data_IF_190992141943
#
_entry.id   IF_190992141943
#
_cell.length_a   1.000
_cell.length_b   1.000
_cell.length_c   1.000
_cell.angle_alpha   90.00
_cell.angle_beta   90.00
_cell.angle_gamma   90.00
#
_symmetry.space_group_name_H-M   'P 1'
#
loop_
_entity.id
_entity.type
_entity.pdbx_description
1 polymer ?
#
# COMPACT_ATOMS: atom_id res chain seq x y z
N UNK A 1 31.17 20.18 -6.48
CA UNK A 1 31.24 21.31 -4.72
C UNK A 1 29.44 20.26 -4.94
N UNK A 2 29.74 18.90 -4.34
CA UNK A 2 28.58 18.32 -3.55
C UNK A 2 28.75 19.46 -2.14
N UNK A 3 27.39 20.09 -2.21
CA UNK A 3 27.00 21.02 -1.12
C UNK A 3 26.59 20.35 0.26
N UNK A 4 27.22 20.40 1.33
CA UNK A 4 27.01 20.06 2.54
C UNK A 4 25.48 20.04 2.54
N UNK A 5 25.04 18.42 3.11
CA UNK A 5 23.78 18.83 3.49
C UNK A 5 23.39 19.63 4.55
N UNK A 6 21.59 19.87 4.62
CA UNK A 6 21.53 20.87 5.91
C UNK A 6 21.61 19.85 6.76
N UNK A 7 21.48 20.41 7.83
CA UNK A 7 21.78 19.95 9.60
C UNK A 7 20.43 19.81 9.99
N UNK A 8 19.57 20.74 9.69
CA UNK A 8 18.38 21.21 10.18
C UNK A 8 17.44 20.67 9.44
N UNK A 9 15.94 19.59 9.92
CA UNK A 9 15.02 19.00 9.24
C UNK A 9 14.65 20.25 8.52
N UNK A 10 14.05 21.27 8.62
CA UNK A 10 13.44 21.75 7.51
C UNK A 10 14.15 22.42 6.31
N UNK A 11 15.64 22.69 6.67
CA UNK A 11 15.89 22.99 5.44
C UNK A 11 16.88 21.99 4.80
N UNK A 12 16.71 20.59 5.20
CA UNK A 12 16.86 19.27 4.61
C UNK A 12 15.61 18.84 3.77
N UNK A 13 14.47 19.24 4.47
CA UNK A 13 13.25 18.76 3.49
C UNK A 13 13.51 19.72 2.61
N UNK A 14 13.38 21.14 2.44
CA UNK A 14 13.66 22.25 1.56
C UNK A 14 14.60 21.50 0.63
N UNK A 15 15.71 21.10 0.88
CA UNK A 15 17.14 21.10 -0.14
C UNK A 15 16.52 19.57 -0.92
N UNK A 16 15.51 18.42 -0.12
CA UNK A 16 15.02 17.42 -1.16
C UNK A 16 13.79 18.22 -2.23
N UNK A 17 12.73 18.80 -1.38
CA UNK A 17 11.54 19.36 -2.45
C UNK A 17 12.39 19.95 -3.97
N UNK A 18 13.49 20.76 -3.52
CA UNK A 18 13.99 21.57 -4.86
C UNK A 18 14.75 20.85 -5.41
N UNK A 19 15.47 19.51 -4.93
CA UNK A 19 15.74 18.31 -5.93
C UNK A 19 14.72 17.92 -6.95
N UNK A 20 13.90 17.75 -6.34
CA UNK A 20 12.52 17.09 -6.94
C UNK A 20 11.87 18.20 -8.07
N UNK A 21 12.03 18.97 -7.70
CA UNK A 21 11.70 20.10 -8.31
C UNK A 21 11.81 20.32 -9.79
N UNK A 22 13.74 20.28 -9.59
CA UNK A 22 14.52 20.72 -10.29
C UNK A 22 14.44 19.10 -11.51
N UNK A 23 13.74 17.84 -11.13
CA UNK A 23 13.96 16.86 -11.63
C UNK A 23 12.66 17.15 -12.88
N UNK A 24 11.75 17.62 -11.68
CA UNK A 24 10.45 17.82 -12.58
C UNK A 24 10.70 19.45 -13.92
N UNK A 25 11.38 19.58 -13.32
CA UNK A 25 11.43 20.90 -14.50
C UNK A 25 11.84 20.29 -15.65
N UNK A 26 13.22 19.17 -15.45
CA UNK A 26 13.91 18.81 -16.32
C UNK A 26 12.74 17.68 -17.25
N UNK A 27 12.01 16.84 -16.80
CA UNK A 27 11.05 16.09 -17.42
C UNK A 27 10.10 16.90 -18.38
N UNK A 28 9.55 18.28 -18.01
CA UNK A 28 9.00 18.81 -18.61
C UNK A 28 9.05 19.25 -19.76
N UNK A 29 10.89 19.73 -19.73
CA UNK A 29 11.20 20.60 -20.98
C UNK A 29 10.95 19.38 -22.03
N UNK A 30 11.40 17.48 -21.69
CA UNK A 30 11.70 16.43 -22.62
C UNK A 30 10.26 16.34 -23.32
N UNK A 31 9.16 16.94 -22.88
CA UNK A 31 7.82 17.27 -23.28
C UNK A 31 6.68 16.06 -21.98
N UNK A 32 7.23 15.82 -21.05
CA UNK A 32 6.63 15.76 -19.60
C UNK A 32 6.01 13.95 -20.12
N UNK A 33 6.03 13.29 -21.13
CA UNK A 33 5.39 12.09 -21.37
C UNK A 33 6.75 11.48 -21.81
N UNK A 34 6.93 10.17 -21.09
CA UNK A 34 7.11 8.89 -21.74
C UNK A 34 6.60 8.25 -22.55
N UNK A 35 6.97 8.16 -23.93
CA UNK A 35 5.79 7.04 -25.04
C UNK A 35 6.33 5.83 -24.99
N UNK A 36 5.92 4.70 -24.84
CA UNK A 36 6.04 3.05 -24.66
C UNK A 36 5.23 2.49 -25.81
N UNK A 37 5.89 1.61 -26.64
CA UNK A 37 4.88 1.45 -27.84
C UNK A 37 4.67 -0.20 -27.20
N UNK A 38 3.34 -0.69 -27.03
CA UNK A 38 3.03 -1.90 -26.61
C UNK A 38 2.36 -2.44 -27.84
N UNK A 39 2.45 -3.66 -27.61
CA UNK A 39 2.37 -5.05 -28.95
C UNK A 39 1.88 -6.22 -28.11
N UNK A 40 0.56 -7.18 -28.79
CA UNK A 40 0.04 -8.26 -28.47
C UNK A 40 -0.61 -8.12 -26.75
N UNK A 41 -1.84 -6.80 -26.95
CA UNK A 41 -2.27 -6.67 -26.07
C UNK A 41 -3.55 -7.73 -26.56
N UNK A 42 -3.58 -8.78 -24.90
CA UNK A 42 -4.33 -9.97 -24.27
C UNK A 42 -5.07 -9.52 -23.12
N UNK A 43 -6.44 -9.46 -23.19
CA UNK A 43 -7.24 -9.19 -22.24
C UNK A 43 -7.14 -10.89 -21.09
N UNK A 44 -6.91 -9.93 -20.19
CA UNK A 44 -6.59 -11.20 -18.78
C UNK A 44 -7.89 -11.10 -18.10
N UNK A 45 -8.48 -10.15 -17.92
CA UNK A 45 -9.70 -10.41 -17.02
C UNK A 45 -10.59 -8.98 -16.84
N UNK A 46 -11.41 -8.55 -16.27
CA UNK A 46 -12.54 -7.82 -16.74
C UNK A 46 -12.89 -7.63 -14.98
N UNK A 47 -12.77 -6.44 -14.82
CA UNK A 47 -13.00 -6.19 -13.38
C UNK A 47 -14.30 -5.43 -13.23
N UNK A 48 -14.86 -4.30 -13.24
CA UNK A 48 -16.09 -4.09 -13.71
C UNK A 48 -16.62 -4.07 -15.26
N UNK A 49 -17.77 -3.23 -15.77
CA UNK A 49 -17.61 -3.10 -16.66
C UNK A 49 -17.77 -1.92 -17.54
N UNK A 50 -16.47 -1.22 -17.21
CA UNK A 50 -15.66 -0.44 -17.55
C UNK A 50 -14.17 -0.10 -17.36
N UNK A 51 -14.18 -1.29 -16.61
CA UNK A 51 -12.46 -1.74 -15.91
C UNK A 51 -11.81 -3.44 -16.52
N UNK A 52 -10.60 -3.31 -16.86
CA UNK A 52 -10.21 -4.61 -17.34
C UNK A 52 -8.88 -4.60 -17.47
N UNK A 53 -8.14 -6.06 -16.93
CA UNK A 53 -6.68 -6.00 -16.78
C UNK A 53 -6.14 -6.58 -18.48
N UNK A 54 -5.17 -5.58 -19.08
CA UNK A 54 -4.34 -6.44 -20.23
C UNK A 54 -3.22 -6.86 -19.89
N UNK A 55 -2.71 -7.66 -20.71
CA UNK A 55 -1.45 -8.51 -20.74
C UNK A 55 -0.36 -7.65 -21.91
N UNK A 56 0.78 -7.10 -22.24
CA UNK A 56 1.22 -6.28 -23.34
C UNK A 56 2.53 -6.58 -22.76
N UNK A 57 3.65 -7.00 -24.48
CA UNK A 57 4.76 -6.78 -24.32
C UNK A 57 5.35 -5.26 -24.74
N UNK A 58 6.11 -4.78 -23.86
CA UNK A 58 6.91 -3.50 -24.37
C UNK A 58 8.40 -4.22 -25.28
N UNK A 59 8.21 -2.36 -26.08
CA UNK A 59 9.33 -3.21 -27.22
C UNK A 59 10.88 -2.62 -27.02
N UNK A 60 10.34 -1.46 -26.25
CA UNK A 60 11.72 -0.86 -25.65
C UNK A 60 12.64 -1.27 -24.24
N UNK A 61 11.74 -2.28 -23.84
CA UNK A 61 12.26 -2.77 -22.53
C UNK A 61 12.53 -2.26 -21.27
N UNK A 62 12.10 -0.88 -21.54
CA UNK A 62 12.47 0.10 -20.57
C UNK A 62 11.14 0.00 -19.06
N UNK A 63 11.74 -0.09 -18.19
CA UNK A 63 11.34 -0.12 -16.75
C UNK A 63 10.07 0.35 -16.37
N UNK A 64 8.96 0.60 -16.18
CA UNK A 64 8.22 1.59 -15.65
C UNK A 64 7.77 1.33 -14.62
N UNK A 65 7.41 2.66 -13.59
CA UNK A 65 7.29 2.19 -12.32
C UNK A 65 5.93 1.40 -12.03
N UNK A 66 5.50 0.89 -11.13
CA UNK A 66 4.31 0.06 -11.17
C UNK A 66 4.07 0.90 -10.18
N UNK A 67 1.93 1.14 -10.37
CA UNK A 67 1.21 1.94 -9.87
C UNK A 67 0.85 3.55 -10.52
N UNK A 68 2.11 3.58 -11.61
CA UNK A 68 2.21 4.81 -11.75
C UNK A 68 0.89 4.96 -12.99
N UNK A 69 0.06 6.12 -13.36
CA UNK A 69 -0.72 6.16 -14.38
C UNK A 69 -0.37 6.91 -15.10
N UNK A 70 -1.17 6.60 -16.27
CA UNK A 70 -0.72 7.15 -17.47
C UNK A 70 -2.25 7.03 -18.24
N UNK A 71 -2.17 7.05 -19.81
CA UNK A 71 -2.88 6.84 -20.81
C UNK A 71 -2.54 6.32 -21.71
N UNK A 72 -3.50 5.01 -22.03
CA UNK A 72 -3.05 4.13 -23.63
C UNK A 72 -3.57 4.79 -24.74
N UNK A 73 -3.09 4.65 -25.39
CA UNK A 73 -3.71 4.96 -26.96
C UNK A 73 -3.77 4.09 -27.83
N UNK A 74 -5.14 3.12 -28.34
CA UNK A 74 -5.36 2.09 -29.13
C UNK A 74 -6.40 2.50 -30.14
N UNK A 75 -5.37 2.63 -31.12
CA UNK A 75 -5.80 3.37 -32.66
C UNK A 75 -6.12 5.16 -32.16
N UNK A 76 -7.62 5.76 -32.29
CA UNK A 76 -7.65 6.87 -32.24
C UNK A 76 -8.07 7.37 -30.81
N UNK A 77 -8.24 6.48 -29.75
CA UNK A 77 -9.11 6.55 -28.22
C UNK A 77 -7.93 6.73 -27.84
N UNK A 78 -8.14 7.12 -26.79
CA UNK A 78 -7.46 7.44 -25.27
C UNK A 78 -7.72 7.11 -23.75
N UNK A 79 -7.56 5.83 -23.40
CA UNK A 79 -8.37 5.16 -21.93
C UNK A 79 -6.74 5.84 -21.00
N UNK A 80 -7.38 6.37 -19.62
CA UNK A 80 -7.06 6.11 -18.58
C UNK A 80 -6.10 4.55 -17.98
N UNK A 81 -5.60 4.47 -18.09
CA UNK A 81 -4.27 3.63 -17.98
C UNK A 81 -3.71 3.46 -16.12
N UNK A 82 -3.89 2.07 -15.69
CA UNK A 82 -2.49 2.17 -14.66
C UNK A 82 -1.94 1.06 -14.56
N UNK A 83 -0.31 1.04 -13.79
CA UNK A 83 0.48 -0.16 -14.16
C UNK A 83 0.37 -0.56 -13.32
N UNK A 84 -0.40 -1.94 -13.33
CA UNK A 84 -0.25 -3.00 -12.01
C UNK A 84 0.94 -3.62 -11.72
N UNK A 85 2.32 -4.36 -12.93
CA UNK A 85 3.17 -5.21 -12.71
C UNK A 85 3.90 -5.09 -14.09
N UNK A 86 5.10 -5.03 -14.02
CA UNK A 86 5.84 -5.45 -15.30
C UNK A 86 6.80 -6.52 -14.75
N UNK A 87 7.10 -7.46 -15.56
CA UNK A 87 7.63 -8.60 -15.30
C UNK A 87 9.13 -8.84 -17.00
N UNK A 88 10.24 -8.24 -17.04
CA UNK A 88 10.62 -8.34 -18.04
C UNK A 88 10.09 -7.21 -19.47
N UNK A 89 10.15 -7.47 -20.67
CA UNK A 89 8.96 -7.16 -21.41
C UNK A 89 7.40 -7.17 -21.38
N UNK A 90 7.09 -8.29 -20.25
CA UNK A 90 5.72 -8.52 -20.33
C UNK A 90 5.13 -6.90 -18.95
N UNK A 91 4.32 -6.52 -19.57
CA UNK A 91 3.33 -4.94 -18.49
C UNK A 91 2.12 -5.87 -18.80
N UNK A 92 1.03 -5.50 -17.14
CA UNK A 92 -0.05 -5.73 -16.88
C UNK A 92 -1.00 -4.34 -16.61
N UNK A 93 -1.50 -3.59 -17.64
CA UNK A 93 -2.46 -2.41 -17.49
C UNK A 93 -3.31 -2.81 -17.34
N UNK A 94 -4.27 -1.91 -16.09
CA UNK A 94 -5.97 -1.92 -15.82
C UNK A 94 -6.01 -0.59 -16.53
N UNK A 95 -7.14 -0.54 -17.66
CA UNK A 95 -7.41 0.15 -18.53
C UNK A 95 -9.26 0.14 -18.14
N UNK A 96 -9.66 2.12 -18.15
CA UNK A 96 -10.86 2.12 -18.21
C UNK A 96 -11.34 2.80 -19.19
N UNK A 97 -12.28 1.79 -19.65
CA UNK A 97 -12.51 1.88 -21.19
C UNK A 97 -13.86 2.67 -20.67
N UNK A 98 -14.55 3.73 -21.83
CA UNK A 98 -15.63 4.20 -21.90
C UNK A 98 -16.85 3.43 -22.50
N UNK A 99 -16.47 2.14 -22.81
CA UNK A 99 -16.72 1.48 -24.51
C UNK A 99 -16.58 0.15 -24.12
N UNK A 100 -17.12 -0.90 -25.14
CA UNK A 100 -16.92 -2.33 -24.92
C UNK A 100 -15.77 -2.50 -25.11
N UNK A 101 -14.99 -3.80 -24.25
CA UNK A 101 -13.54 -4.20 -24.55
C UNK A 101 -13.26 -5.15 -25.69
N UNK A 102 -11.90 -5.00 -26.20
CA UNK A 102 -11.77 -5.29 -27.36
C UNK A 102 -10.76 -6.84 -26.72
N UNK A 103 -10.64 -8.54 -27.33
CA UNK A 103 -10.42 -9.64 -26.61
C UNK A 103 -8.77 -9.34 -26.56
N UNK A 104 -8.34 -8.41 -27.67
CA UNK A 104 -6.93 -8.46 -28.36
C UNK A 104 -6.36 -6.81 -28.77
N UNK A 105 -5.55 -6.47 -28.13
CA UNK A 105 -5.35 -4.79 -29.00
C UNK A 105 -3.91 -5.33 -29.38
N UNK A 106 -3.66 -5.16 -30.68
CA UNK A 106 -2.35 -5.69 -31.79
C UNK A 106 -1.60 -4.44 -31.69
N UNK A 107 -1.65 -3.43 -30.91
CA UNK A 107 -0.51 -2.63 -31.08
C UNK A 107 -1.22 -1.01 -29.92
N UNK A 108 -0.80 -0.38 -29.28
CA UNK A 108 -1.04 0.52 -28.61
C UNK A 108 0.19 1.75 -28.02
N UNK A 109 0.31 2.52 -27.50
CA UNK A 109 0.91 3.64 -27.01
C UNK A 109 0.78 4.09 -25.72
N UNK A 110 1.98 3.71 -24.85
CA UNK A 110 1.57 3.97 -23.43
C UNK A 110 2.02 5.15 -23.19
N UNK A 111 1.32 6.45 -22.67
CA UNK A 111 1.87 7.56 -22.38
C UNK A 111 2.04 7.68 -20.86
N UNK A 112 3.01 7.60 -19.92
CA UNK A 112 3.01 7.37 -18.79
C UNK A 112 3.91 9.10 -18.86
N UNK A 113 2.74 10.07 -17.29
CA UNK A 113 3.28 11.33 -16.70
C UNK A 113 4.68 10.62 -15.85
N UNK A 114 5.80 10.92 -16.36
CA UNK A 114 7.14 10.76 -15.79
C UNK A 114 6.92 12.07 -14.12
N UNK A 115 6.26 12.71 -14.73
CA UNK A 115 6.20 13.75 -13.71
C UNK A 115 5.26 13.48 -12.01
N UNK A 116 4.25 12.83 -12.15
CA UNK A 116 3.23 12.66 -11.41
C UNK A 116 3.42 12.35 -9.92
N UNK A 117 4.54 10.98 -9.89
CA UNK A 117 5.15 10.54 -8.58
C UNK A 117 6.00 11.49 -8.26
N UNK A 118 6.67 12.34 -8.78
CA UNK A 118 7.44 13.41 -8.52
C UNK A 118 6.93 14.55 -7.80
N UNK A 119 5.77 14.92 -8.51
CA UNK A 119 4.55 15.84 -7.84
C UNK A 119 4.00 15.57 -6.30
N UNK A 120 3.68 14.09 -6.36
CA UNK A 120 3.14 13.87 -5.39
C UNK A 120 4.29 13.77 -4.13
N UNK A 121 5.45 13.53 -4.46
CA UNK A 121 6.47 13.42 -3.32
C UNK A 121 6.78 14.22 -2.96
N UNK A 122 6.59 15.80 -4.02
CA UNK A 122 6.73 17.34 -3.84
C UNK A 122 5.74 17.72 -2.79
N UNK A 123 4.51 16.70 -3.11
CA UNK A 123 3.41 17.76 -2.35
C UNK A 123 3.63 17.02 -0.75
N UNK A 124 4.14 15.88 -0.87
CA UNK A 124 4.14 15.40 0.26
C UNK A 124 5.39 16.07 0.96
N UNK A 125 6.88 16.49 0.66
CA UNK A 125 7.39 17.25 1.19
C UNK A 125 7.24 18.61 1.95
N UNK A 126 6.96 19.25 1.13
CA UNK A 126 5.98 20.64 0.63
C UNK A 126 5.19 20.83 2.17
N UNK A 127 3.82 19.73 2.50
CA UNK A 127 3.34 19.91 3.42
C UNK A 127 4.50 19.68 5.11
N UNK A 128 4.76 18.69 4.60
CA UNK A 128 5.99 19.28 6.14
C UNK A 128 6.77 20.56 6.18
N UNK A 129 6.42 21.13 5.55
CA UNK A 129 7.38 22.68 6.16
C UNK A 129 6.37 23.25 6.93
N UNK A 130 6.39 23.35 8.23
CA UNK A 130 6.29 23.88 9.32
C UNK A 130 5.42 22.99 10.29
N UNK A 131 5.20 21.80 10.04
CA UNK A 131 4.72 21.46 11.23
C UNK A 131 5.71 20.77 12.16
N UNK A 132 5.09 20.28 13.40
CA UNK A 132 6.03 19.95 14.53
C UNK A 132 6.37 18.20 14.35
N UNK A 133 6.43 17.85 13.08
CA UNK A 133 7.04 16.24 12.88
C UNK A 133 8.48 15.72 13.44
N UNK A 134 8.14 14.68 14.37
CA UNK A 134 9.61 14.24 15.13
C UNK A 134 10.77 13.69 13.86
N UNK A 135 10.94 14.93 13.10
CA UNK A 135 12.31 14.69 11.85
C UNK A 135 13.36 14.34 12.37
N UNK A 136 13.87 14.17 13.77
CA UNK A 136 15.02 14.17 14.40
C UNK A 136 15.80 11.99 14.13
N UNK A 137 14.37 11.60 13.77
CA UNK A 137 14.56 10.24 13.50
C UNK A 137 15.35 9.94 11.92
N UNK A 138 14.63 10.98 10.97
CA UNK A 138 14.70 11.11 9.95
C UNK A 138 16.13 11.67 9.72
N UNK A 139 16.80 12.50 10.25
CA UNK A 139 17.66 12.94 10.28
C UNK A 139 19.05 11.90 10.72
N UNK A 140 18.60 10.88 11.55
CA UNK A 140 20.01 10.11 11.70
C UNK A 140 20.02 9.11 10.16
N UNK A 141 19.37 8.95 9.50
CA UNK A 141 19.54 8.17 7.79
C UNK A 141 20.76 9.63 7.45
N UNK A 142 21.00 10.69 7.69
CA UNK A 142 21.72 10.95 6.54
C UNK A 142 22.82 11.69 7.48
N UNK A 143 22.66 11.71 8.81
CA UNK A 143 23.56 11.93 9.79
C UNK A 143 23.98 10.95 10.84
N UNK A 144 24.17 9.90 10.61
CA UNK A 144 24.23 8.68 11.14
C UNK A 144 24.78 8.65 12.70
N UNK A 145 25.35 9.92 13.22
CA UNK A 145 26.25 10.05 14.35
C UNK A 145 25.72 10.34 15.67
N UNK A 146 24.53 10.76 15.11
CA UNK A 146 23.58 10.64 16.43
C UNK A 146 22.62 9.32 16.53
N UNK A 147 22.77 8.59 15.87
CA UNK A 147 21.96 7.64 15.97
C UNK A 147 22.51 6.30 17.26
N UNK A 148 21.89 5.78 17.87
CA UNK A 148 22.21 4.65 18.79
C UNK A 148 22.67 3.66 18.18
N UNK A 149 23.46 2.99 18.47
CA UNK A 149 23.97 1.31 18.26
C UNK A 149 23.82 0.62 19.47
N UNK A 150 23.00 -0.58 19.68
CA UNK A 150 22.65 -1.14 20.57
C UNK A 150 22.17 -3.25 19.99
N UNK A 151 22.15 -3.97 20.23
CA UNK A 151 21.64 -5.66 19.85
C UNK A 151 20.88 -5.63 20.80
N UNK A 152 19.49 -6.41 20.89
CA UNK A 152 18.61 -7.08 21.82
C UNK A 152 18.72 -8.39 21.00
N UNK A 153 18.77 -9.30 22.16
CA UNK A 153 18.79 -10.66 22.15
C UNK A 153 17.27 -10.87 20.85
N UNK A 154 17.74 -11.75 20.00
CA UNK A 154 16.32 -12.69 19.47
C UNK A 154 15.46 -13.76 20.28
N UNK A 155 14.24 -13.61 20.81
CA UNK A 155 13.61 -14.01 21.27
C UNK A 155 13.67 -15.90 21.23
N UNK A 156 13.49 -16.31 22.27
CA UNK A 156 13.51 -18.02 22.02
C UNK A 156 12.35 -18.58 21.34
N UNK A 157 13.00 -18.99 19.96
CA UNK A 157 11.53 -19.70 19.15
C UNK A 157 12.41 -20.51 18.01
N UNK A 158 11.68 -21.50 18.21
CA UNK A 158 12.53 -22.49 16.80
C UNK A 158 11.94 -21.87 15.23
N UNK A 159 11.56 -21.01 15.03
CA UNK A 159 11.63 -20.27 13.82
C UNK A 159 12.95 -19.62 13.61
N UNK A 160 14.04 -19.49 14.91
CA UNK A 160 14.94 -19.02 13.98
C UNK A 160 16.83 -19.79 14.37
N UNK A 161 15.91 -20.92 14.43
CA UNK A 161 16.90 -22.06 14.43
C UNK A 161 17.80 -22.47 13.13
N UNK A 162 16.92 -22.18 12.18
CA UNK A 162 17.57 -22.16 10.66
C UNK A 162 18.61 -20.96 9.99
N UNK A 163 18.59 -20.01 11.57
CA UNK A 163 19.66 -18.80 11.30
C UNK A 163 21.10 -19.10 11.30
N UNK A 164 21.49 -18.57 10.38
CA UNK A 164 23.31 -18.73 10.40
C UNK A 164 23.43 -17.68 12.02
N UNK A 165 24.78 -18.15 12.29
CA UNK A 165 25.06 -16.99 13.35
C UNK A 165 25.30 -15.36 13.17
N UNK A 166 25.92 -15.40 11.65
CA UNK A 166 26.01 -13.59 10.82
C UNK A 166 24.39 -13.10 10.92
N UNK A 167 23.59 -14.24 10.56
CA UNK A 167 22.57 -13.51 9.69
C UNK A 167 21.85 -13.06 11.80
N UNK A 168 21.93 -14.16 12.82
CA UNK A 168 21.39 -13.69 14.25
C UNK A 168 22.23 -12.55 14.30
N UNK A 169 22.89 -12.22 14.53
CA UNK A 169 24.02 -10.74 15.04
C UNK A 169 23.43 -10.09 13.98
N UNK A 170 23.38 -9.55 12.54
CA UNK A 170 22.88 -8.83 11.74
C UNK A 170 21.23 -8.52 12.17
N UNK A 171 20.16 -9.66 12.89
CA UNK A 171 19.16 -9.32 13.38
C UNK A 171 18.99 -8.18 14.58
N UNK A 172 20.06 -9.06 15.53
CA UNK A 172 19.70 -8.62 16.92
C UNK A 172 20.40 -7.40 16.97
N UNK A 173 21.61 -7.22 16.07
CA UNK A 173 21.95 -5.69 15.96
C UNK A 173 20.71 -4.60 15.34
N UNK A 174 19.91 -4.99 14.59
CA UNK A 174 18.73 -4.40 13.77
C UNK A 174 17.97 -3.92 14.54
N UNK A 175 17.39 -5.18 15.76
CA UNK A 175 16.47 -4.88 16.63
C UNK A 175 16.57 -3.87 17.71
N UNK A 176 18.09 -3.60 18.01
CA UNK A 176 18.44 -2.97 18.87
C UNK A 176 19.00 -1.08 18.47
N UNK A 177 19.48 -1.24 17.29
CA UNK A 177 20.08 -0.15 17.01
C UNK A 177 19.05 0.90 16.28
N UNK A 178 19.12 2.02 16.09
CA UNK A 178 17.89 2.99 15.89
C UNK A 178 17.86 2.72 13.72
N UNK A 179 18.89 2.67 13.10
CA UNK A 179 18.58 2.63 12.26
C UNK A 179 19.78 1.53 11.62
N UNK A 180 19.72 0.40 10.80
CA UNK A 180 20.22 -0.28 10.60
C UNK A 180 20.71 -0.37 8.81
N UNK A 181 21.59 -0.45 8.32
CA UNK A 181 21.82 -0.44 6.52
C UNK A 181 22.05 -2.09 6.46
N UNK A 182 21.21 -3.22 5.67
CA UNK A 182 21.57 -4.61 5.82
C UNK A 182 21.91 -4.15 4.14
N UNK A 183 23.58 -4.88 4.16
CA UNK A 183 23.86 -5.09 2.32
C UNK A 183 24.34 -6.30 2.21
N UNK A 184 23.81 -7.02 0.89
CA UNK A 184 24.74 -8.35 0.31
C UNK A 184 24.10 -8.31 -1.26
N UNK A 185 25.40 -8.97 -1.93
CA UNK A 185 25.21 -9.68 -3.36
C UNK A 185 23.65 -10.11 -3.53
N UNK A 186 23.29 -10.12 -4.66
CA UNK A 186 22.03 -10.90 -5.25
C UNK A 186 22.08 -12.29 -4.49
N UNK A 187 21.36 -12.88 -3.82
CA UNK A 187 21.60 -14.28 -3.62
C UNK A 187 21.89 -14.53 -2.60
N UNK A 188 22.64 -13.49 -1.50
CA UNK A 188 22.79 -13.66 -0.11
C UNK A 188 22.02 -14.17 0.82
N UNK A 189 20.87 -13.97 0.50
CA UNK A 189 19.43 -14.09 1.81
C UNK A 189 19.14 -13.05 2.59
N UNK A 190 19.33 -12.28 1.68
CA UNK A 190 19.01 -10.30 2.09
C UNK A 190 17.08 -10.30 2.49
N UNK A 191 16.14 -10.88 1.68
CA UNK A 191 15.02 -11.75 1.74
C UNK A 191 14.70 -12.58 3.25
N UNK A 192 15.51 -13.28 3.53
CA UNK A 192 15.31 -14.32 4.36
C UNK A 192 15.48 -13.34 5.39
N UNK A 193 16.83 -12.73 5.52
CA UNK A 193 17.43 -11.57 7.22
C UNK A 193 15.79 -10.72 7.12
N UNK A 194 15.26 -10.18 6.34
CA UNK A 194 14.07 -9.30 6.66
C UNK A 194 12.57 -9.80 6.89
N UNK A 195 12.85 -11.26 6.25
CA UNK A 195 11.78 -11.83 7.08
C UNK A 195 11.32 -12.09 8.58
N UNK A 196 13.00 -12.66 8.99
CA UNK A 196 12.88 -12.99 10.55
C UNK A 196 13.35 -11.87 11.12
N UNK A 197 13.44 -10.78 10.70
CA UNK A 197 13.72 -9.24 11.85
C UNK A 197 12.10 -8.98 11.62
N UNK A 198 11.20 -8.78 10.70
CA UNK A 198 10.00 -8.46 10.83
C UNK A 198 8.98 -9.76 11.47
N UNK A 199 9.45 -10.98 11.69
CA UNK A 199 8.88 -11.78 12.86
C UNK A 199 9.75 -11.17 14.17
N UNK A 200 10.83 -10.91 14.23
CA UNK A 200 11.17 -10.86 15.59
C UNK A 200 10.87 -9.82 16.24
N UNK A 201 10.54 -8.54 15.05
CA UNK A 201 9.50 -7.22 16.07
C UNK A 201 8.14 -7.45 16.32
N UNK A 202 7.65 -8.04 15.37
CA UNK A 202 6.31 -8.70 15.53
C UNK A 202 5.91 -9.40 16.97
N UNK A 203 7.09 -10.60 16.98
CA UNK A 203 6.97 -11.43 18.20
C UNK A 203 7.48 -10.52 20.00
N UNK A 204 8.10 -9.22 19.70
CA UNK A 204 8.60 -8.42 20.82
C UNK A 204 7.13 -7.17 20.52
N UNK A 205 5.83 -7.60 20.25
CA UNK A 205 4.68 -6.68 20.13
C UNK A 205 4.94 -5.50 19.50
N UNK A 206 5.78 -5.01 18.22
CA UNK A 206 6.03 -3.97 17.92
C UNK A 206 5.41 -3.98 16.58
N UNK A 207 4.89 -2.58 16.31
CA UNK A 207 4.14 -2.63 14.79
C UNK A 207 5.18 -2.56 13.92
N UNK A 208 5.41 -3.01 12.62
CA UNK A 208 6.22 -2.73 11.92
C UNK A 208 5.08 -2.42 10.33
N UNK A 209 5.99 -1.71 9.58
CA UNK A 209 5.57 -1.29 8.57
C UNK A 209 6.94 -1.41 6.82
N UNK A 210 6.55 -2.72 6.22
CA UNK A 210 7.37 -2.51 5.30
C UNK A 210 6.85 -2.08 4.02
N UNK A 211 7.88 -1.20 3.33
CA UNK A 211 8.06 -0.76 1.96
C UNK A 211 8.96 -0.73 1.03
N UNK A 212 8.41 -0.89 -0.10
CA UNK A 212 9.60 -0.74 -1.21
C UNK A 212 9.09 0.03 -2.44
N UNK A 213 9.79 0.02 -3.70
CA UNK A 213 9.68 0.64 -4.45
C UNK A 213 8.56 0.20 -5.63
N UNK A 214 8.09 -1.22 -5.21
CA UNK A 214 8.16 -2.20 -6.24
C UNK A 214 6.57 -3.19 -5.37
N UNK A 215 5.55 -3.70 -6.16
CA UNK A 215 4.48 -4.31 -5.35
C UNK A 215 4.68 -5.66 -5.31
N UNK A 216 5.87 -6.44 -5.80
CA UNK A 216 6.79 -7.45 -6.73
C UNK A 216 7.80 -7.53 -4.91
N UNK A 217 8.62 -6.42 -4.70
CA UNK A 217 9.28 -6.85 -3.37
C UNK A 217 8.72 -6.80 -2.54
N UNK A 218 7.83 -6.25 -2.23
CA UNK A 218 6.90 -6.69 -0.98
C UNK A 218 6.55 -7.57 -1.08
N UNK A 219 5.29 -8.41 -2.02
CA UNK A 219 4.72 -9.49 -2.19
C UNK A 219 6.49 -10.75 -1.65
N UNK A 220 7.04 -10.82 -2.03
CA UNK A 220 8.21 -11.17 -2.12
C UNK A 220 8.85 -11.45 -0.32
N UNK A 221 8.68 -10.34 -0.09
CA UNK A 221 8.91 -10.31 1.52
C UNK A 221 8.19 -10.65 2.30
N UNK A 222 6.32 -10.87 1.71
CA UNK A 222 5.47 -11.17 2.52
C UNK A 222 5.48 -12.60 2.51
N UNK A 223 5.68 -13.16 1.37
CA UNK A 223 5.78 -15.13 0.72
C UNK A 223 6.78 -15.26 1.90
N UNK A 224 8.18 -14.66 1.32
CA UNK A 224 9.17 -15.16 2.48
C UNK A 224 9.06 -15.22 4.24
N UNK A 225 8.16 -14.40 4.53
CA UNK A 225 7.66 -14.37 6.06
C UNK A 225 6.78 -15.74 5.86
N UNK A 226 5.64 -15.72 5.19
CA UNK A 226 4.61 -16.95 5.17
C UNK A 226 5.44 -18.18 4.93
N UNK A 227 6.43 -18.46 4.24
CA UNK A 227 7.66 -19.72 4.32
C UNK A 227 8.64 -19.82 5.59
N UNK A 228 9.16 -18.67 6.60
CA UNK A 228 10.22 -19.23 7.69
C UNK A 228 9.00 -18.88 8.78
N UNK A 229 8.12 -18.83 8.73
CA UNK A 229 7.09 -18.78 9.60
C UNK A 229 6.74 -20.58 9.86
N UNK A 230 7.26 -21.68 10.56
CA UNK A 230 7.45 -23.07 10.35
C UNK A 230 6.05 -23.70 10.46
N UNK A 231 4.95 -22.88 10.56
CA UNK A 231 3.57 -23.34 10.02
C UNK A 231 2.26 -22.40 10.37
N UNK A 232 2.37 -21.63 9.51
CA UNK A 232 0.81 -21.09 9.51
C UNK A 232 -0.84 -21.82 9.62
N UNK A 233 -0.25 -22.86 9.63
CA UNK A 233 -1.63 -24.30 10.38
C UNK A 233 -1.27 -24.43 11.54
N UNK A 234 -0.59 -24.13 12.61
CA UNK A 234 -0.36 -24.56 13.87
C UNK A 234 0.14 -22.86 14.54
N UNK A 235 -0.70 -22.55 15.85
CA UNK A 235 -0.53 -21.29 16.76
C UNK A 235 1.00 -21.11 17.34
N UNK A 236 1.72 -19.96 16.73
CA UNK A 236 2.79 -20.44 17.36
C UNK A 236 3.29 -18.73 17.27
N UNK A 237 2.33 -17.54 16.88
CA UNK A 237 2.32 -16.38 17.51
C UNK A 237 1.32 -16.11 19.03
N UNK A 238 1.85 -15.82 19.28
CA UNK A 238 2.04 -15.52 20.67
C UNK A 238 0.38 -15.29 20.72
N UNK A 239 -0.32 -15.87 21.52
CA UNK A 239 -1.72 -15.11 22.45
C UNK A 239 -2.45 -13.99 22.51
N UNK A 240 -1.45 -12.87 22.05
CA UNK A 240 -1.74 -11.75 22.56
C UNK A 240 -2.73 -10.86 20.57
N UNK A 241 -1.87 -12.10 19.58
CA UNK A 241 -2.82 -11.44 18.22
C UNK A 241 -3.35 -12.50 17.46
N UNK A 242 -4.59 -11.89 17.53
CA UNK A 242 -5.51 -12.85 16.49
C UNK A 242 -5.01 -12.96 15.16
N UNK A 243 -3.89 -13.90 14.94
CA UNK A 243 -3.42 -15.04 13.83
C UNK A 243 -4.00 -14.82 12.15
N UNK A 244 -5.12 -13.89 11.94
CA UNK A 244 -5.03 -13.46 10.39
C UNK A 244 -5.26 -11.70 10.11
N UNK A 245 -5.81 -10.95 10.97
CA UNK A 245 -6.14 -9.84 11.33
C UNK A 245 -4.93 -8.68 11.03
N UNK A 246 -3.75 -8.93 11.31
CA UNK A 246 -2.83 -8.24 11.73
C UNK A 246 -1.54 -7.70 10.71
N UNK A 247 -1.67 -8.95 9.33
CA UNK A 247 -1.04 -7.91 8.33
C UNK A 247 -2.04 -7.65 7.34
N UNK A 248 -1.61 -6.37 7.05
CA UNK A 248 -2.63 -5.66 5.64
C UNK A 248 -1.63 -5.35 4.38
N UNK A 249 -1.81 -5.93 3.33
CA UNK A 249 -1.06 -5.83 2.14
C UNK A 249 -1.89 -4.51 1.41
N UNK A 250 -1.00 -3.53 1.69
CA UNK A 250 -1.96 -2.12 0.42
C UNK A 250 -0.59 -2.10 -1.03
N UNK A 251 -1.99 -2.27 -1.58
CA UNK A 251 -1.46 -1.92 -2.78
C UNK A 251 -1.81 -2.89 -4.08
N UNK A 252 -1.47 -2.97 -5.47
CA UNK A 252 -2.05 -4.06 -5.92
C UNK A 252 -1.39 -5.70 -6.06
N UNK A 253 -2.50 -6.86 -6.05
CA UNK A 253 -2.13 -7.69 -5.41
C UNK A 253 -2.72 -8.45 -6.85
N UNK A 254 -1.76 -9.23 -7.55
CA UNK A 254 -2.39 -9.86 -9.06
C UNK A 254 -2.95 -10.96 -8.14
N UNK A 255 -4.06 -12.08 -8.62
CA UNK A 255 -4.94 -12.95 -8.50
C UNK A 255 -3.58 -14.00 -9.04
N UNK A 256 -3.11 -14.19 -9.76
CA UNK A 256 -2.03 -15.37 -10.18
C UNK A 256 -0.71 -15.39 -8.55
N UNK A 257 -0.88 -14.45 -7.61
CA UNK A 257 0.24 -14.58 -6.72
C UNK A 257 -0.60 -15.44 -5.30
N UNK A 258 0.25 -16.25 -4.86
CA UNK A 258 0.42 -16.88 -3.50
C UNK A 258 -0.13 -16.15 -2.43
N UNK A 259 -0.53 -14.78 -2.28
CA UNK A 259 -0.47 -14.22 -1.56
C UNK A 259 -2.08 -14.43 -1.02
N UNK A 260 -2.83 -14.72 0.31
CA UNK A 260 -3.56 -15.26 0.94
C UNK A 260 -4.88 -13.86 1.03
N UNK A 261 -5.97 -14.03 0.88
CA UNK A 261 -7.10 -13.33 0.46
C UNK A 261 -7.22 -12.34 1.60
N UNK A 262 -6.76 -12.96 3.31
CA UNK A 262 -6.93 -12.51 4.52
C UNK A 262 -6.03 -11.07 4.73
N UNK A 263 -5.26 -11.07 3.91
CA UNK A 263 -3.87 -9.84 4.13
C UNK A 263 -4.28 -8.86 2.75
N UNK A 264 -4.67 -9.41 1.86
CA UNK A 264 -5.07 -8.66 1.14
C UNK A 264 -6.44 -7.02 0.96
N UNK A 265 -5.70 -5.83 1.49
CA UNK A 265 -6.96 -5.15 1.66
C UNK A 265 -8.49 -4.78 1.29
N UNK A 266 -8.56 -5.27 0.12
CA UNK A 266 -9.65 -4.92 -0.56
C UNK A 266 -10.51 -6.43 -0.10
N UNK A 267 -9.72 -7.14 0.05
CA UNK A 267 -10.69 -8.58 0.51
C UNK A 267 -11.13 -8.48 2.01
N UNK A 268 -10.03 -7.75 2.79
CA UNK A 268 -10.37 -7.65 4.24
C UNK A 268 -11.77 -6.24 4.27
N UNK A 269 -11.40 -5.62 3.54
CA UNK A 269 -12.51 -4.47 3.37
C UNK A 269 -14.09 -5.12 3.10
N UNK A 270 -13.84 -5.77 1.85
CA UNK A 270 -15.22 -6.81 1.64
C UNK A 270 -15.90 -7.81 2.62
N UNK A 271 -14.96 -8.03 3.38
CA UNK A 271 -15.21 -9.19 4.77
C UNK A 271 -15.57 -8.21 5.89
N UNK A 272 -15.12 -7.31 6.15
CA UNK A 272 -15.61 -6.35 7.26
C UNK A 272 -16.94 -5.49 6.78
N UNK A 273 -16.96 -5.05 5.20
CA UNK A 273 -18.26 -4.10 5.14
C UNK A 273 -19.51 -4.83 5.29
N UNK A 274 -19.30 -6.55 5.05
CA UNK A 274 -20.39 -7.54 5.71
C UNK A 274 -21.17 -7.40 6.21
N UNK A 275 -20.35 -7.31 7.76
CA UNK A 275 -20.65 -7.14 8.87
C UNK A 275 -21.23 -6.23 9.21
N UNK A 276 -20.76 -4.61 8.73
CA UNK A 276 -21.03 -3.09 8.88
C UNK A 276 -22.00 -2.82 7.81
N UNK A 277 -22.52 -3.81 7.16
CA UNK A 277 -23.51 -3.53 6.32
C UNK A 277 -25.23 -4.34 7.23
N UNK A 278 -24.61 -5.69 7.49
CA UNK A 278 -25.72 -6.07 7.96
C UNK A 278 -26.10 -5.34 9.60
N UNK A 279 -24.58 -5.01 10.13
CA UNK A 279 -25.65 -3.98 11.57
C UNK A 279 -26.05 -2.37 11.00
N UNK A 280 -25.43 -1.94 9.51
CA UNK A 280 -26.56 -0.59 9.47
C UNK A 280 -28.14 -1.04 9.03
N UNK A 281 -28.14 -2.49 8.20
CA UNK A 281 -29.44 -2.72 8.07
C UNK A 281 -30.67 -3.01 9.22
N UNK A 282 -29.67 -3.47 10.43
CA UNK A 282 -30.43 -3.72 11.71
C UNK A 282 -30.66 -1.97 12.45
N UNK A 283 -30.25 -1.35 12.29
CA UNK A 283 -30.05 -0.26 13.13
C UNK A 283 -31.00 1.13 12.23
N UNK A 284 -30.97 0.20 10.79
CA UNK A 284 -31.90 1.31 9.76
C UNK A 284 -33.96 0.21 10.06
N UNK A 285 -33.28 -0.60 10.34
CA UNK A 285 -34.76 -1.18 10.90
C UNK A 285 -35.55 -0.84 12.49
N UNK A 286 -34.44 -0.80 13.31
CA UNK A 286 -35.09 -0.61 14.81
C UNK A 286 -35.33 0.80 14.38
N UNK A 287 -34.34 1.71 13.71
CA UNK A 287 -35.17 3.16 13.38
C UNK A 287 -36.23 3.07 13.15
N UNK A 288 -36.79 2.76 11.80
CA UNK A 288 -37.95 3.02 11.59
C UNK A 288 -39.02 2.53 12.33
N UNK A 289 -39.02 1.28 13.16
CA UNK A 289 -39.69 0.73 14.23
C UNK A 289 -40.37 1.76 15.53
N UNK A 290 -38.99 2.56 15.78
CA UNK A 290 -39.05 3.18 16.91
C UNK A 290 -39.88 4.46 16.31
N UNK A 291 -39.93 4.78 15.02
CA UNK A 291 -40.18 5.98 14.72
C UNK A 291 -41.21 5.96 14.40
N UNK A 292 -42.13 4.85 13.72
CA UNK A 292 -43.70 4.42 13.78
C UNK A 292 -44.19 4.83 15.41
N UNK A 293 -43.40 4.22 16.61
CA UNK A 293 -43.76 3.92 17.46
C UNK A 293 -44.22 5.67 17.96
N UNK A 294 -42.97 6.69 17.99
CA UNK A 294 -43.10 7.82 18.32
C UNK A 294 -44.47 8.54 17.35
N UNK A 295 -44.58 8.26 15.86
CA UNK A 295 -45.87 9.05 15.70
C UNK A 295 -46.92 8.14 16.09
N UNK A 296 -47.65 6.73 16.86
CA UNK A 296 -48.61 6.24 17.09
C UNK A 296 -48.61 7.40 18.88
N UNK A 297 -47.86 7.73 19.02
CA UNK A 297 -47.72 8.12 20.65
C UNK A 297 -48.32 9.42 20.39
N UNK A 298 -47.93 10.19 19.34
CA UNK A 298 -48.14 11.57 19.47
C UNK A 298 -49.15 11.70 18.63
N UNK A 299 -49.95 10.42 18.14
CA UNK A 299 -51.60 10.70 17.74
C UNK A 299 -52.09 10.56 19.18
N UNK A 300 -51.69 9.67 20.32
CA UNK A 300 -52.60 9.06 21.28
C UNK A 300 -52.33 10.34 22.21
N UNK A 301 -51.59 11.28 22.41
CA UNK A 301 -51.08 11.85 23.44
C UNK A 301 -51.99 13.48 22.34
N UNK A 302 -51.74 13.28 20.78
CA UNK A 302 -53.09 14.68 20.82
C UNK A 302 -54.57 14.60 21.13
N UNK A 303 -54.86 13.12 21.16
CA UNK A 303 -56.35 12.37 21.44
C UNK A 303 -56.42 13.07 22.89
N UNK A 304 -55.66 12.53 23.76
CA UNK A 304 -55.66 13.04 25.45
C UNK A 304 -54.97 14.67 25.49
N UNK A 305 -55.21 15.37 25.00
CA UNK A 305 -55.28 16.75 24.85
C UNK A 305 -56.19 17.84 24.67
N UNK A 306 -56.36 16.86 23.26
CA UNK A 306 -58.11 17.37 23.07
C UNK A 306 -59.51 16.91 23.95
N UNK A 307 -59.10 15.73 24.32
CA UNK A 307 -60.37 15.09 25.31
C UNK A 307 -60.32 16.19 26.59
N UNK A 308 -58.80 16.18 27.48
CA UNK A 308 -58.87 17.13 28.58
C UNK A 308 -59.22 18.71 27.88
N UNK A 309 -59.05 19.37 27.26
CA UNK A 309 -59.72 21.00 26.70
C UNK A 309 -60.95 20.69 26.96
N UNK A 310 -61.61 19.61 26.44
CA UNK A 310 -63.41 19.37 26.43
C UNK A 310 -63.76 19.53 28.20
N UNK A 311 -62.63 18.66 28.74
CA UNK A 311 -63.41 18.17 29.94
C UNK A 311 -63.12 19.88 30.91
N UNK A 312 -62.32 20.30 30.53
CA UNK A 312 -62.36 22.20 31.33
C UNK A 312 -63.20 23.31 31.41
N UNK A 313 -64.38 22.95 31.14
CA UNK A 313 -65.89 23.67 31.48
C UNK A 313 -66.48 23.42 33.14
#
# INVERSE_FOLDING_TARGET
MMGLLPEQPEKLTRWFAEGVQKEIDALNKDGGYQKYELISGRLIRVITPFQAIYQFIITDGNRIPEDSVGRIKIDSAEYEAKICNQQLDSIQLQVNFDTTFMPNIPRAILLIDDTQLLQSLLNELEKRFGDSYNDSKALTVFYPHSASISSIPLPENEDFDEITDEQRKTIEQALGSDITYIWGPPGTGKTFVIAHLIMAYVMTGQRVLVTSHTNAAVDQILLAMFKYSGNLKKPAFNKQFSQEESIIRIGLVPETNDIPDNVKLDKVVEKRSVSLQYKIDNLKLASQELSQKRESLKIEISEWEELSSRTKV
#
